data_IF_798975002835
#
_entry.id   IF_798975002835
#
_cell.length_a   1.000
_cell.length_b   1.000
_cell.length_c   1.000
_cell.angle_alpha   90.00
_cell.angle_beta   90.00
_cell.angle_gamma   90.00
#
_symmetry.space_group_name_H-M   'P 1'
#
loop_
_entity.id
_entity.type
_entity.pdbx_description
1 polymer ?
#
# COMPACT_ATOMS: atom_id res chain seq x y z
N UNK A 1 -4.47 -25.18 -0.31
CA UNK A 1 -5.99 -25.31 -1.55
C UNK A 1 -6.31 -24.10 -1.16
N UNK A 2 -6.33 -23.05 -1.48
CA UNK A 2 -7.06 -21.92 -1.37
C UNK A 2 -8.79 -21.91 -1.53
N UNK A 3 -9.10 -21.86 -0.78
CA UNK A 3 -11.24 -21.50 -0.62
C UNK A 3 -11.07 -20.98 -1.96
N UNK A 4 -10.40 -19.83 -2.37
CA UNK A 4 -10.54 -19.04 -3.59
C UNK A 4 -10.90 -19.96 -5.25
N UNK A 5 -9.40 -21.02 -4.96
CA UNK A 5 -9.58 -21.65 -6.35
C UNK A 5 -10.72 -22.46 -6.35
N UNK A 6 -11.02 -23.45 -5.79
CA UNK A 6 -12.77 -23.77 -5.79
C UNK A 6 -13.99 -23.26 -6.06
N UNK A 7 -14.21 -21.80 -5.78
CA UNK A 7 -15.02 -20.87 -5.92
C UNK A 7 -15.05 -20.52 -7.48
N UNK A 8 -13.48 -20.18 -8.07
CA UNK A 8 -13.41 -20.25 -9.83
C UNK A 8 -13.82 -21.38 -10.27
N UNK A 9 -13.56 -22.68 -9.80
CA UNK A 9 -13.73 -23.88 -10.49
C UNK A 9 -15.65 -24.07 -10.87
N UNK A 10 -16.58 -23.68 -9.92
CA UNK A 10 -17.74 -23.00 -10.01
C UNK A 10 -18.73 -22.45 -10.81
N UNK A 11 -17.79 -21.22 -11.31
CA UNK A 11 -18.56 -20.40 -12.16
C UNK A 11 -18.15 -20.86 -13.87
N UNK A 12 -17.85 -21.91 -13.81
CA UNK A 12 -17.26 -22.42 -15.27
C UNK A 12 -18.51 -23.55 -15.54
N UNK A 13 -18.82 -23.96 -14.93
CA UNK A 13 -20.28 -25.06 -14.69
C UNK A 13 -21.83 -24.51 -15.14
N UNK A 14 -22.20 -24.63 -16.12
CA UNK A 14 -23.31 -24.57 -16.71
C UNK A 14 -24.62 -24.29 -15.97
N UNK A 15 -25.35 -23.25 -17.11
CA UNK A 15 -26.79 -22.72 -16.77
C UNK A 15 -27.35 -23.60 -16.59
N UNK A 16 -28.27 -23.79 -15.39
CA UNK A 16 -29.93 -24.12 -15.38
C UNK A 16 -30.66 -24.52 -14.30
N UNK A 17 -30.06 -24.60 -13.15
CA UNK A 17 -30.20 -24.81 -11.98
C UNK A 17 -29.90 -23.84 -10.95
N UNK A 18 -29.57 -22.31 -11.05
CA UNK A 18 -28.52 -21.77 -10.55
C UNK A 18 -28.50 -21.04 -9.49
N UNK A 19 -29.79 -20.39 -8.59
CA UNK A 19 -30.36 -19.88 -8.12
C UNK A 19 -30.10 -20.34 -6.26
N UNK A 20 -30.20 -21.12 -6.58
CA UNK A 20 -30.42 -21.47 -4.84
C UNK A 20 -28.86 -22.24 -4.51
N UNK A 21 -27.90 -22.44 -5.82
CA UNK A 21 -26.60 -22.63 -5.66
C UNK A 21 -26.00 -21.46 -5.98
N UNK A 22 -26.32 -20.52 -6.26
CA UNK A 22 -26.21 -18.98 -6.61
C UNK A 22 -26.19 -18.08 -4.81
N UNK A 23 -26.86 -17.93 -3.53
CA UNK A 23 -27.14 -17.51 -2.72
C UNK A 23 -25.50 -18.37 -1.93
N UNK A 24 -25.11 -19.70 -1.70
CA UNK A 24 -24.14 -19.91 -1.39
C UNK A 24 -23.02 -19.33 -1.21
N UNK A 25 -22.88 -18.91 -2.75
CA UNK A 25 -20.60 -18.47 -2.59
C UNK A 25 -21.05 -16.68 -2.76
N UNK A 26 -22.18 -16.36 -2.72
CA UNK A 26 -22.31 -14.65 -1.86
C UNK A 26 -22.34 -14.22 -0.76
N UNK A 27 -22.75 -15.46 0.30
CA UNK A 27 -22.38 -15.78 1.83
C UNK A 27 -20.60 -16.15 2.10
N UNK A 28 -20.03 -16.82 0.91
CA UNK A 28 -18.95 -17.52 1.18
C UNK A 28 -17.91 -15.96 0.90
N UNK A 29 -18.52 -15.03 0.07
CA UNK A 29 -17.56 -14.15 -0.75
C UNK A 29 -17.77 -12.96 0.66
N UNK A 30 -18.98 -12.95 1.23
CA UNK A 30 -19.43 -11.94 2.28
C UNK A 30 -18.82 -12.15 3.78
N UNK A 31 -18.34 -13.44 4.09
CA UNK A 31 -17.62 -14.28 4.91
C UNK A 31 -16.04 -13.85 4.98
N UNK A 32 -15.44 -14.15 3.53
CA UNK A 32 -14.30 -13.92 3.33
C UNK A 32 -13.59 -12.38 2.86
N UNK A 33 -14.79 -11.35 2.78
CA UNK A 33 -14.49 -10.07 2.91
C UNK A 33 -14.37 -9.78 4.46
N UNK A 34 -15.30 -10.19 5.26
CA UNK A 34 -15.04 -9.65 6.97
C UNK A 34 -13.50 -10.66 7.52
N UNK A 35 -13.27 -11.69 7.07
CA UNK A 35 -12.02 -12.23 7.65
C UNK A 35 -10.81 -11.31 6.54
N UNK A 36 -10.83 -10.93 5.46
CA UNK A 36 -9.82 -9.87 5.00
C UNK A 36 -10.00 -8.47 5.97
N UNK A 37 -11.06 -7.90 6.13
CA UNK A 37 -11.48 -6.90 7.10
C UNK A 37 -10.55 -7.01 8.59
N UNK A 38 -10.52 -7.93 8.82
CA UNK A 38 -9.58 -8.66 10.07
C UNK A 38 -8.44 -8.59 10.48
N UNK A 39 -8.32 -9.29 9.01
CA UNK A 39 -6.93 -9.17 8.15
C UNK A 39 -5.89 -8.12 8.06
N UNK A 40 -6.69 -7.42 7.48
CA UNK A 40 -6.25 -6.27 7.59
C UNK A 40 -5.88 -4.85 8.87
N UNK A 41 -6.97 -5.28 10.05
CA UNK A 41 -6.62 -4.73 10.29
C UNK A 41 -5.37 -4.67 11.49
N UNK A 42 -5.26 -6.37 11.71
CA UNK A 42 -4.18 -7.06 12.43
C UNK A 42 -2.74 -6.62 11.72
N UNK A 43 -3.01 -6.98 10.45
CA UNK A 43 -1.49 -5.91 9.91
C UNK A 43 -1.25 -4.37 9.70
N UNK A 44 -2.17 -3.57 9.78
CA UNK A 44 -1.89 -2.30 10.15
C UNK A 44 -1.37 -2.04 11.29
N UNK A 45 -2.17 -2.85 12.79
CA UNK A 45 -1.72 -2.54 13.93
C UNK A 45 -0.03 -3.26 14.14
N UNK A 46 0.31 -4.73 13.02
CA UNK A 46 1.69 -4.70 13.52
C UNK A 46 2.22 -3.94 12.52
N UNK A 47 1.66 -3.17 11.29
CA UNK A 47 2.66 -2.42 10.95
C UNK A 47 3.11 -1.13 11.56
N UNK A 48 2.04 -0.51 12.23
CA UNK A 48 2.08 0.28 13.33
C UNK A 48 3.01 0.25 14.20
N UNK A 49 3.13 -0.69 15.28
CA UNK A 49 4.06 -1.41 16.39
C UNK A 49 5.54 -1.27 15.53
N UNK A 50 5.66 -1.86 14.04
CA UNK A 50 7.34 -1.92 13.75
C UNK A 50 7.99 -0.68 13.46
N UNK A 51 6.80 0.54 12.80
CA UNK A 51 7.32 1.95 12.50
C UNK A 51 7.64 2.33 14.11
N UNK A 52 6.94 2.24 15.15
CA UNK A 52 7.15 2.52 16.29
C UNK A 52 8.61 2.37 16.64
N UNK A 53 8.85 0.74 16.44
CA UNK A 53 9.91 0.45 16.57
C UNK A 53 11.03 1.23 16.16
N UNK A 54 10.88 1.26 14.81
CA UNK A 54 11.82 2.00 13.72
C UNK A 54 12.48 3.42 14.03
N UNK A 55 11.06 4.07 14.39
CA UNK A 55 11.23 5.59 15.06
C UNK A 55 12.42 5.47 16.37
N UNK A 56 11.61 4.98 17.58
CA UNK A 56 12.64 4.49 18.69
C UNK A 56 14.19 4.58 18.34
N UNK A 57 14.28 3.39 16.91
CA UNK A 57 15.71 3.32 17.06
C UNK A 57 16.68 3.93 16.42
N UNK A 58 15.58 5.08 15.37
CA UNK A 58 16.02 5.88 14.51
C UNK A 58 16.47 7.10 15.66
N UNK A 59 15.80 7.33 16.49
CA UNK A 59 16.06 8.56 17.88
C UNK A 59 16.72 7.89 18.48
N UNK A 60 17.39 6.67 19.15
CA UNK A 60 18.12 6.27 19.53
C UNK A 60 19.50 6.51 19.43
N UNK A 61 19.81 5.88 17.59
CA UNK A 61 21.04 6.31 16.93
C UNK A 61 21.33 7.89 16.71
N UNK A 62 20.09 8.91 16.71
CA UNK A 62 20.54 10.03 16.79
C UNK A 62 20.97 10.81 17.84
N UNK A 63 20.20 10.34 19.04
CA UNK A 63 21.36 10.52 20.74
C UNK A 63 22.96 9.96 20.31
N UNK A 64 23.29 8.87 19.99
CA UNK A 64 24.74 7.98 20.03
C UNK A 64 25.72 9.20 19.03
N UNK A 65 24.90 9.42 17.54
CA UNK A 65 25.94 10.29 16.91
C UNK A 65 25.76 11.66 17.75
N UNK A 66 24.82 12.24 18.10
CA UNK A 66 24.95 13.61 19.43
C UNK A 66 26.45 13.40 20.34
N UNK A 67 26.22 12.01 21.53
CA UNK A 67 27.06 12.22 22.04
C UNK A 67 28.21 11.81 21.72
N UNK A 68 28.67 11.23 20.57
CA UNK A 68 30.03 10.98 19.94
C UNK A 68 30.63 12.28 19.43
N UNK A 69 30.01 13.02 18.76
CA UNK A 69 30.38 14.45 18.20
C UNK A 69 30.56 15.67 19.39
N UNK A 70 29.67 15.47 20.74
CA UNK A 70 29.91 16.19 22.03
C UNK A 70 31.61 15.45 22.37
N UNK A 71 31.89 14.56 22.75
CA UNK A 71 33.09 14.12 23.10
C UNK A 71 33.77 14.28 22.64
N UNK A 72 33.76 14.04 21.20
CA UNK A 72 34.52 14.44 19.99
C UNK A 72 35.29 16.18 20.55
N UNK A 73 34.03 17.17 20.24
CA UNK A 73 34.27 18.28 20.88
C UNK A 73 35.20 18.51 21.67
N UNK A 74 34.86 17.91 22.67
CA UNK A 74 34.72 18.21 23.84
C UNK A 74 36.81 17.73 24.42
N UNK A 75 37.13 16.88 23.59
CA UNK A 75 38.66 16.69 23.39
C UNK A 75 39.08 17.56 22.60
N UNK A 76 38.64 17.62 21.69
CA UNK A 76 39.56 18.81 20.41
C UNK A 76 39.42 20.24 21.59
N UNK A 77 38.45 20.56 22.14
CA UNK A 77 39.11 21.79 23.26
C UNK A 77 40.10 21.37 24.55
N UNK A 78 39.92 20.15 25.39
CA UNK A 78 41.15 19.75 26.19
C UNK A 78 42.64 20.09 25.46
N UNK A 79 42.59 19.92 24.14
CA UNK A 79 43.90 19.55 23.44
C UNK A 79 43.85 21.03 23.42
N UNK A 80 43.11 21.86 22.73
CA UNK A 80 43.67 23.56 22.52
C UNK A 80 43.94 23.96 23.61
N UNK A 81 43.30 23.41 25.11
CA UNK A 81 43.31 24.37 26.46
C UNK A 81 45.01 24.06 26.49
N UNK A 82 45.20 23.10 26.84
CA UNK A 82 46.45 22.48 26.90
C UNK A 82 47.43 22.95 25.88
N UNK A 83 47.30 23.15 24.79
CA UNK A 83 48.12 23.95 23.92
C UNK A 83 48.62 25.54 24.54
N UNK A 84 47.26 26.19 25.08
CA UNK A 84 47.68 27.61 25.47
C UNK A 84 47.97 27.55 26.95
N UNK A 85 48.08 26.69 27.73
CA UNK A 85 48.92 26.39 28.76
C UNK A 85 47.50 26.34 30.14
N UNK A 86 46.52 26.30 29.72
CA UNK A 86 45.45 26.70 30.44
C UNK A 86 45.60 25.09 31.75
N UNK A 87 45.94 24.13 30.49
CA UNK A 87 45.52 22.72 31.21
C UNK A 87 46.65 22.16 31.20
N UNK A 88 47.49 21.36 32.20
CA UNK A 88 48.44 20.40 32.08
C UNK A 88 48.27 19.29 30.88
N UNK A 89 49.31 18.99 30.06
CA UNK A 89 49.39 18.28 28.77
C UNK A 89 49.44 17.46 29.45
N UNK A 90 50.06 16.72 30.41
CA UNK A 90 49.89 15.14 31.05
C UNK A 90 48.33 14.81 31.34
N UNK A 91 47.70 15.52 32.10
CA UNK A 91 46.36 15.82 32.21
C UNK A 91 45.24 15.72 31.23
N UNK A 92 45.75 16.68 30.23
CA UNK A 92 44.67 16.64 29.15
C UNK A 92 44.94 15.43 27.89
N UNK A 93 46.35 14.70 28.25
CA UNK A 93 46.21 13.88 27.44
C UNK A 93 45.14 12.04 28.13
N UNK A 94 45.54 12.48 29.44
CA UNK A 94 45.30 11.33 30.00
C UNK A 94 42.99 11.29 29.96
N UNK A 95 42.56 12.66 29.82
CA UNK A 95 41.07 12.63 30.04
C UNK A 95 40.84 12.60 28.15
N UNK A 96 41.40 13.03 27.50
CA UNK A 96 41.30 12.41 25.85
C UNK A 96 41.36 11.14 25.85
N UNK A 97 42.07 10.28 26.14
CA UNK A 97 42.36 8.76 26.18
C UNK A 97 40.99 7.67 26.84
N UNK A 98 41.02 8.16 27.85
CA UNK A 98 39.34 8.40 28.61
C UNK A 98 38.42 8.68 27.23
N UNK A 99 38.31 9.83 27.10
CA UNK A 99 37.17 10.12 25.77
C UNK A 99 37.29 9.41 24.82
N UNK A 100 38.14 8.84 23.94
CA UNK A 100 38.42 8.48 23.19
C UNK A 100 38.19 6.54 23.10
N UNK A 101 37.98 6.14 24.28
CA UNK A 101 37.38 4.80 24.90
C UNK A 101 36.20 5.20 24.98
N UNK A 102 35.24 6.25 25.45
CA UNK A 102 33.86 6.37 25.55
C UNK A 102 33.63 6.22 23.70
N UNK A 103 34.18 7.26 23.17
CA UNK A 103 33.92 7.86 21.41
C UNK A 103 33.84 6.23 20.76
N UNK A 104 35.11 5.28 21.37
CA UNK A 104 35.02 3.19 20.31
C UNK A 104 33.97 2.76 20.76
N UNK A 105 33.37 3.05 22.09
CA UNK A 105 32.43 2.21 22.64
C UNK A 105 30.45 3.26 22.02
N UNK A 106 30.80 3.80 21.71
CA UNK A 106 29.46 4.44 21.19
C UNK A 106 29.49 4.02 19.77
N UNK A 107 30.64 4.33 19.15
CA UNK A 107 30.98 3.79 17.81
C UNK A 107 30.54 2.67 17.51
N UNK A 108 30.65 1.72 18.09
CA UNK A 108 29.75 0.46 18.68
C UNK A 108 28.23 0.14 18.07
N UNK A 109 27.59 1.15 19.32
CA UNK A 109 26.54 1.26 19.28
C UNK A 109 25.65 1.87 18.22
N UNK A 110 26.35 2.91 17.59
CA UNK A 110 25.81 3.47 16.49
C UNK A 110 25.77 2.47 15.50
N UNK A 111 26.98 1.73 15.30
CA UNK A 111 26.71 0.38 14.06
C UNK A 111 25.75 -0.60 14.46
N UNK A 112 25.68 -0.89 15.50
CA UNK A 112 24.66 -1.68 16.14
C UNK A 112 23.14 -1.49 15.66
N UNK A 113 23.03 0.02 16.35
CA UNK A 113 21.56 0.74 15.84
C UNK A 113 21.53 0.96 14.76
N UNK A 114 22.08 1.16 13.84
CA UNK A 114 22.52 1.83 12.14
C UNK A 114 21.68 0.23 11.26
N UNK A 115 22.32 -0.89 11.72
CA UNK A 115 21.84 -2.05 11.49
C UNK A 115 20.62 -2.47 11.80
N UNK A 116 19.70 -2.12 12.60
CA UNK A 116 18.87 -2.29 13.57
C UNK A 116 17.94 -1.44 12.85
N UNK A 117 18.28 -0.33 12.67
CA UNK A 117 17.51 0.54 11.85
C UNK A 117 16.99 0.16 10.66
N UNK A 118 18.02 -0.24 9.54
CA UNK A 118 17.84 -0.75 8.42
C UNK A 118 17.10 -1.86 7.94
N UNK A 119 17.37 -3.19 9.38
CA UNK A 119 16.76 -3.93 9.37
C UNK A 119 15.01 -3.73 9.80
N UNK A 120 14.84 -2.88 10.76
CA UNK A 120 13.30 -2.66 10.67
C UNK A 120 12.90 -2.01 9.67
N UNK A 121 13.48 -1.04 9.07
CA UNK A 121 12.72 -0.44 7.61
C UNK A 121 12.37 -1.57 6.11
N UNK A 122 13.27 -2.33 6.12
CA UNK A 122 12.99 -3.23 5.53
C UNK A 122 11.98 -3.97 5.97
N UNK A 123 11.91 -4.59 7.27
CA UNK A 123 10.29 -4.41 7.87
C UNK A 123 8.99 -3.90 7.90
N UNK A 124 8.94 -2.71 7.83
CA UNK A 124 8.19 -1.78 7.52
C UNK A 124 7.81 -2.23 5.68
N UNK A 125 8.69 -2.27 4.95
CA UNK A 125 8.43 -1.85 3.59
C UNK A 125 7.53 -3.17 3.12
N UNK A 126 7.88 -4.17 4.22
CA UNK A 126 7.70 -5.59 3.49
C UNK A 126 5.84 -5.65 4.15
N UNK A 127 5.79 -5.12 5.44
CA UNK A 127 4.01 -4.91 5.65
C UNK A 127 3.61 -3.83 5.47
N UNK A 128 4.15 -2.95 4.51
CA UNK A 128 3.49 -1.97 3.71
C UNK A 128 2.59 -2.65 2.38
N UNK A 129 3.79 -3.29 1.95
CA UNK A 129 3.50 -4.04 0.82
C UNK A 129 2.11 -5.21 1.18
N UNK A 130 2.30 -5.62 2.32
CA UNK A 130 1.05 -6.68 2.50
C UNK A 130 0.24 -6.47 2.62
N UNK A 131 -0.03 -4.40 3.21
CA UNK A 131 -1.35 -3.91 3.87
C UNK A 131 -2.14 -3.95 2.28
N UNK A 132 -0.92 -3.08 1.48
CA UNK A 132 -1.38 -3.20 -0.07
C UNK A 132 -2.28 -3.78 -0.49
N UNK A 133 -1.53 -5.08 -0.43
CA UNK A 133 -2.13 -6.35 -1.22
C UNK A 133 -3.31 -7.10 -0.60
N UNK A 134 -3.67 -6.75 0.58
CA UNK A 134 -4.71 -7.11 1.04
C UNK A 134 -6.11 -6.53 0.70
N UNK A 135 -5.44 -5.03 0.79
CA UNK A 135 -6.77 -3.69 0.24
C UNK A 135 -7.10 -4.18 -0.92
N UNK A 136 -5.99 -4.20 -2.34
CA UNK A 136 -6.19 -4.87 -3.62
C UNK A 136 -7.37 -5.93 -3.31
N UNK A 137 -7.09 -6.58 -2.91
CA UNK A 137 -7.84 -8.42 -2.63
C UNK A 137 -9.64 -7.77 -2.11
N UNK A 138 -9.57 -7.24 -1.01
CA UNK A 138 -10.84 -6.51 -0.51
C UNK A 138 -11.09 -6.07 -1.63
N UNK A 139 -11.04 -4.93 -2.36
CA UNK A 139 -11.87 -4.31 -3.77
C UNK A 139 -12.09 -4.60 -4.57
N UNK A 140 -11.28 -6.22 -5.24
CA UNK A 140 -11.93 -6.68 -6.27
C UNK A 140 -12.61 -7.55 -5.49
N UNK A 141 -12.76 -8.41 -4.42
CA UNK A 141 -14.16 -9.11 -3.95
C UNK A 141 -14.98 -8.02 -3.88
N UNK A 142 -14.96 -7.18 -3.15
CA UNK A 142 -16.51 -6.10 -3.38
C UNK A 142 -16.84 -6.13 -4.43
N UNK A 143 -15.88 -5.66 -5.32
CA UNK A 143 -16.58 -5.16 -6.72
C UNK A 143 -17.14 -6.91 -7.54
N UNK A 144 -16.53 -8.22 -7.07
CA UNK A 144 -16.98 -9.41 -7.46
C UNK A 144 -18.26 -9.77 -6.61
N UNK A 145 -18.37 -9.20 -5.69
CA UNK A 145 -19.80 -9.13 -4.53
C UNK A 145 -20.54 -8.47 -5.29
N UNK A 146 -20.68 -7.89 -5.91
CA UNK A 146 -21.32 -6.67 -6.55
C UNK A 146 -22.15 -7.08 -7.79
N UNK A 147 -21.15 -8.06 -8.35
CA UNK A 147 -21.81 -7.96 -9.88
C UNK A 147 -22.54 -9.28 -9.65
N UNK A 148 -21.78 -10.42 -8.42
CA UNK A 148 -22.67 -11.46 -8.30
C UNK A 148 -24.14 -11.18 -7.83
N UNK A 149 -24.59 -10.02 -6.84
CA UNK A 149 -25.70 -9.53 -6.30
C UNK A 149 -26.37 -9.10 -7.80
N UNK A 150 -25.95 -8.38 -8.51
CA UNK A 150 -26.58 -7.89 -9.77
C UNK A 150 -27.06 -9.04 -10.46
N UNK A 151 -26.15 -10.06 -10.55
CA UNK A 151 -26.60 -11.29 -11.75
C UNK A 151 -27.83 -12.05 -10.89
N UNK A 152 -27.78 -11.98 -9.77
CA UNK A 152 -29.00 -12.92 -8.68
C UNK A 152 -30.17 -12.03 -9.16
N UNK A 153 -29.73 -10.95 -9.19
CA UNK A 153 -31.58 -9.94 -8.99
C UNK A 153 -31.71 -10.22 -10.56
N UNK A 154 -31.16 -10.24 -11.59
CA UNK A 154 -31.51 -10.42 -12.98
C UNK A 154 -32.17 -11.67 -12.88
N UNK A 155 -31.34 -12.89 -12.62
CA UNK A 155 -32.12 -14.16 -13.03
C UNK A 155 -33.17 -14.69 -11.97
N UNK A 156 -33.35 -13.88 -10.72
CA UNK A 156 -34.64 -13.89 -10.21
C UNK A 156 -35.95 -13.12 -10.81
N UNK A 157 -35.13 -11.82 -11.09
CA UNK A 157 -36.52 -10.99 -12.29
C UNK A 157 -36.93 -12.00 -13.30
N UNK A 158 -36.42 -12.63 -14.00
CA UNK A 158 -36.19 -13.14 -15.80
C UNK A 158 -37.35 -14.52 -14.80
N UNK A 159 -36.97 -15.69 -13.73
CA UNK A 159 -37.97 -16.33 -13.41
C UNK A 159 -39.32 -16.02 -12.89
N UNK A 160 -39.29 -15.00 -12.53
CA UNK A 160 -40.76 -14.41 -12.00
C UNK A 160 -41.46 -13.95 -13.37
N UNK A 161 -40.78 -13.63 -14.50
CA UNK A 161 -41.20 -13.39 -15.60
C UNK A 161 -41.80 -14.81 -16.27
N UNK A 162 -41.24 -15.72 -16.85
CA UNK A 162 -41.51 -17.04 -16.84
C UNK A 162 -42.09 -18.13 -16.12
N UNK A 163 -42.21 -17.98 -14.63
CA UNK A 163 -43.59 -18.03 -14.04
C UNK A 163 -45.05 -17.29 -13.95
N UNK A 164 -45.14 -16.02 -14.49
CA UNK A 164 -46.11 -15.32 -14.82
C UNK A 164 -46.40 -15.39 -16.23
N UNK A 165 -45.52 -15.67 -16.89
CA UNK A 165 -46.05 -15.93 -18.98
C UNK A 165 -46.43 -17.71 -18.74
N UNK A 166 -46.19 -18.39 -17.89
CA UNK A 166 -46.87 -20.17 -17.52
C UNK A 166 -48.50 -19.75 -17.31
N UNK A 167 -48.87 -18.43 -16.75
CA UNK A 167 -50.09 -19.00 -15.85
C UNK A 167 -51.19 -17.48 -16.65
N UNK A 168 -50.30 -16.96 -17.83
CA UNK A 168 -51.42 -15.77 -18.53
C UNK A 168 -51.71 -16.35 -19.75
N UNK A 169 -53.18 -16.32 -19.91
CA UNK A 169 -53.81 -15.57 -21.34
C UNK A 169 -53.15 -15.10 -22.76
N UNK A 170 -53.25 -15.24 -23.69
CA UNK A 170 -51.99 -14.80 -24.42
C UNK A 170 -52.35 -13.42 -25.13
N UNK A 171 -53.70 -12.90 -24.78
CA UNK A 171 -53.83 -11.34 -25.27
C UNK A 171 -53.16 -10.18 -24.36
N UNK A 172 -52.99 -10.53 -23.35
CA UNK A 172 -52.00 -9.34 -22.13
C UNK A 172 -50.47 -9.67 -22.54
N UNK A 173 -50.44 -10.75 -22.36
CA UNK A 173 -48.27 -11.32 -22.69
C UNK A 173 -47.65 -9.75 -22.83
N UNK A 174 -48.23 -9.32 -24.63
CA UNK A 174 -47.21 -8.84 -25.31
C UNK A 174 -46.83 -7.35 -24.93
N UNK A 175 -47.83 -6.94 -24.09
CA UNK A 175 -47.73 -5.63 -23.49
C UNK A 175 -46.95 -5.19 -22.27
N UNK A 176 -46.96 -6.79 -21.67
CA UNK A 176 -46.44 -6.87 -20.09
C UNK A 176 -44.82 -7.62 -20.18
N UNK A 177 -44.39 -8.09 -21.68
CA UNK A 177 -43.47 -8.49 -22.10
C UNK A 177 -42.42 -7.40 -22.46
N UNK A 178 -42.93 -6.50 -23.39
CA UNK A 178 -42.71 -5.44 -23.60
C UNK A 178 -42.07 -4.61 -22.33
N UNK A 179 -42.99 -4.02 -21.28
CA UNK A 179 -42.20 -3.27 -20.31
C UNK A 179 -41.41 -4.23 -19.23
N UNK A 180 -41.51 -5.60 -19.31
CA UNK A 180 -40.49 -6.49 -18.62
C UNK A 180 -39.12 -6.36 -19.22
N UNK A 181 -39.13 -6.40 -20.64
CA UNK A 181 -37.74 -6.44 -21.44
C UNK A 181 -36.72 -4.97 -21.13
N UNK A 182 -37.73 -3.72 -20.91
CA UNK A 182 -37.25 -2.50 -20.88
C UNK A 182 -36.78 -2.50 -19.24
N UNK A 183 -37.16 -3.25 -18.58
CA UNK A 183 -36.67 -3.39 -17.05
C UNK A 183 -35.39 -4.45 -16.92
N UNK A 184 -35.12 -5.33 -17.63
CA UNK A 184 -34.71 -6.21 -17.41
C UNK A 184 -33.09 -5.44 -18.14
N UNK A 185 -33.39 -5.35 -19.28
CA UNK A 185 -32.69 -4.03 -20.17
C UNK A 185 -31.99 -2.98 -19.13
N UNK A 186 -32.82 -2.39 -18.20
CA UNK A 186 -32.47 -1.49 -17.58
C UNK A 186 -31.35 -1.79 -16.22
N UNK A 187 -31.72 -3.07 -15.63
CA UNK A 187 -30.46 -3.41 -15.11
C UNK A 187 -29.94 -4.23 -15.12
N UNK A 188 -29.74 -4.71 -17.03
CA UNK A 188 -28.74 -5.17 -17.34
C UNK A 188 -27.20 -3.97 -17.86
N UNK A 189 -27.91 -2.82 -17.71
CA UNK A 189 -27.69 -1.55 -18.63
C UNK A 189 -26.40 -1.09 -16.69
N UNK A 190 -27.65 -1.42 -15.97
CA UNK A 190 -26.73 -0.62 -14.41
C UNK A 190 -25.93 -1.61 -14.53
N UNK A 191 -26.06 -2.79 -14.52
CA UNK A 191 -25.02 -3.89 -14.10
C UNK A 191 -23.39 -3.88 -14.54
N UNK A 192 -23.56 -3.47 -15.80
CA UNK A 192 -22.54 -3.32 -17.00
C UNK A 192 -22.23 -2.01 -16.70
N UNK A 193 -22.97 -0.16 -16.23
CA UNK A 193 -22.33 0.39 -15.82
C UNK A 193 -21.48 0.29 -14.57
N UNK A 194 -21.78 -0.01 -13.44
CA UNK A 194 -21.06 -0.63 -12.76
C UNK A 194 -20.38 -1.29 -12.51
N UNK A 195 -19.97 -2.21 -13.97
CA UNK A 195 -18.82 -3.05 -14.18
C UNK A 195 -17.62 -2.14 -14.84
N UNK A 196 -18.19 -1.40 -15.74
CA UNK A 196 -17.32 -0.27 -16.75
C UNK A 196 -16.85 0.73 -15.53
N UNK A 197 -17.60 1.41 -14.37
CA UNK A 197 -16.87 2.26 -13.62
C UNK A 197 -16.43 1.46 -12.68
N UNK A 198 -15.95 0.28 -12.26
CA UNK A 198 -14.79 -0.02 -11.52
C UNK A 198 -13.38 -0.50 -12.51
N UNK A 199 -13.50 -0.78 -13.61
CA UNK A 199 -12.54 -0.56 -14.59
C UNK A 199 -12.14 0.73 -14.54
N UNK A 200 -12.99 1.59 -14.76
CA UNK A 200 -12.41 3.12 -14.73
C UNK A 200 -11.67 3.71 -13.55
N UNK A 201 -12.16 3.38 -12.17
CA UNK A 201 -11.55 3.50 -11.01
C UNK A 201 -10.04 2.98 -11.26
N UNK A 202 -10.33 1.15 -11.19
CA UNK A 202 -8.84 0.32 -11.59
C UNK A 202 -7.73 1.31 -12.50
N UNK A 203 -8.41 1.50 -13.22
CA UNK A 203 -7.66 2.56 -14.26
C UNK A 203 -6.76 3.92 -14.14
N UNK A 204 -7.56 4.80 -13.06
CA UNK A 204 -6.90 5.53 -12.56
C UNK A 204 -6.22 5.83 -11.48
N UNK A 205 -6.11 4.32 -10.68
CA UNK A 205 -5.07 4.37 -9.55
C UNK A 205 -4.34 3.64 -10.43
N UNK A 206 -4.28 3.00 -11.52
CA UNK A 206 -2.63 2.70 -11.94
C UNK A 206 -2.63 3.91 -12.74
N UNK A 207 -3.03 5.00 -13.26
CA UNK A 207 -2.48 5.91 -14.04
C UNK A 207 -1.93 7.30 -12.52
N UNK A 208 -2.87 6.99 -11.37
CA UNK A 208 -2.37 7.79 -10.34
C UNK A 208 -0.85 6.96 -10.03
N UNK A 209 -0.46 5.49 -9.92
CA UNK A 209 0.51 5.08 -9.60
C UNK A 209 1.95 5.35 -10.69
N UNK A 210 1.55 4.93 -11.86
CA UNK A 210 2.42 5.86 -13.06
C UNK A 210 2.79 7.04 -12.64
N UNK A 211 2.25 7.72 -12.75
CA UNK A 211 2.58 9.58 -12.22
C UNK A 211 3.04 9.71 -11.11
N UNK A 212 3.40 8.57 -9.95
CA UNK A 212 3.95 8.63 -8.78
C UNK A 212 5.44 8.19 -9.18
N UNK A 213 5.23 7.14 -9.68
CA UNK A 213 6.23 6.38 -10.07
C UNK A 213 7.63 7.26 -11.13
N UNK A 214 6.88 8.08 -12.06
CA UNK A 214 6.98 8.86 -13.22
C UNK A 214 8.15 9.99 -12.23
N UNK A 215 7.36 10.67 -11.64
CA UNK A 215 7.52 11.96 -10.34
C UNK A 215 9.41 11.31 -9.90
N UNK A 216 8.51 9.82 -8.79
CA UNK A 216 9.45 9.63 -8.41
C UNK A 216 11.43 9.78 -8.96
N UNK A 217 10.99 9.27 -10.10
CA UNK A 217 12.02 8.54 -11.33
C UNK A 217 12.42 10.14 -11.27
N UNK A 218 12.31 11.37 -11.91
CA UNK A 218 12.14 12.62 -12.02
C UNK A 218 13.33 13.53 -11.31
N UNK A 219 12.78 13.15 -9.99
CA UNK A 219 13.14 13.47 -8.97
C UNK A 219 14.88 12.81 -8.05
N UNK A 220 14.64 11.46 -8.61
CA UNK A 220 15.76 10.65 -8.07
C UNK A 220 16.87 11.08 -8.97
N UNK A 221 16.47 11.63 -10.68
CA UNK A 221 17.56 11.81 -11.76
C UNK A 221 17.83 13.33 -11.40
N UNK A 222 16.98 13.79 -11.08
CA UNK A 222 17.57 15.51 -10.38
C UNK A 222 18.11 15.88 -9.60
N UNK A 223 18.47 14.20 -8.69
CA UNK A 223 19.05 14.31 -7.65
C UNK A 223 20.44 14.48 -7.90
N UNK A 224 20.38 12.66 -9.12
CA UNK A 224 21.86 12.28 -9.27
C UNK A 224 22.72 13.10 -10.22
N UNK A 225 21.47 14.12 -11.08
CA UNK A 225 22.36 15.64 -11.82
C UNK A 225 22.97 16.08 -10.68
N UNK A 226 22.40 16.63 -9.47
CA UNK A 226 22.94 17.88 -8.72
C UNK A 226 24.19 17.10 -8.28
N UNK A 227 24.51 15.38 -7.62
CA UNK A 227 25.57 15.45 -7.35
C UNK A 227 26.60 14.82 -8.66
N UNK A 228 26.13 15.03 -9.45
CA UNK A 228 27.01 14.97 -10.76
C UNK A 228 27.48 16.46 -11.10
N UNK A 229 27.02 17.30 -10.45
CA UNK A 229 27.46 19.05 -11.16
C UNK A 229 27.00 19.03 -12.38
N UNK A 230 26.12 18.34 -13.14
CA UNK A 230 25.51 18.34 -14.92
C UNK A 230 24.91 19.01 -14.90
N UNK A 231 24.30 19.92 -13.93
CA UNK A 231 22.90 21.02 -14.24
C UNK A 231 23.55 22.36 -14.83
N UNK A 232 22.90 22.69 -15.95
CA UNK A 232 22.70 24.11 -16.53
C UNK A 232 23.99 24.17 -17.55
N UNK A 233 24.11 23.17 -18.75
CA UNK A 233 24.62 23.74 -20.19
C UNK A 233 23.89 23.86 -20.96
N UNK A 234 22.51 24.33 -20.98
CA UNK A 234 21.87 24.99 -22.04
C UNK A 234 20.28 25.47 -22.30
N UNK A 235 21.08 27.03 -21.33
CA UNK A 235 20.28 28.29 -21.42
C UNK A 235 21.08 29.58 -21.69
N UNK A 236 22.05 29.41 -22.92
CA UNK A 236 22.34 30.68 -23.71
C UNK A 236 23.09 30.20 -25.17
N UNK A 237 22.25 30.15 -25.63
CA UNK A 237 21.95 30.46 -26.99
C UNK A 237 21.09 30.61 -27.54
N UNK A 238 20.36 31.85 -27.58
CA UNK A 238 19.24 32.23 -28.69
C UNK A 238 18.61 33.88 -28.28
N UNK A 239 19.75 34.80 -28.02
CA UNK A 239 19.27 35.91 -28.02
C UNK A 239 20.20 36.66 -28.64
N UNK A 240 20.38 36.87 -30.15
CA UNK A 240 21.53 37.95 -31.02
C UNK A 240 20.86 37.24 -32.29
N UNK A 241 19.86 37.85 -33.14
CA UNK A 241 20.06 38.19 -34.54
C UNK A 241 18.53 38.63 -34.75
#
# INVERSE_FOLDING_TARGET
MNIFQRLFKIGQAETHSAIDKLEDPIKMIEQGLRDLHTELDQANRALAEVKAMHIRRGNELKQYREEQETIHNKSVLLLKKAQEGAVQSEEADQLVKENLRKKADITRRITEADQQVASLQQQVTALEGNVTKIKLSITQWESELKTLKARVKVSNATQQINKQLMKMDSNSVASMLERMKDKVLDEEALAQAYGEMNQKEESNDEKVNKIIEEISVEDELAQLKSQLGIDNAKKQDGASS
#
